data_IF_045750612848
#
_entry.id   IF_045750612848
#
_cell.length_a   1.000
_cell.length_b   1.000
_cell.length_c   1.000
_cell.angle_alpha   90.00
_cell.angle_beta   90.00
_cell.angle_gamma   90.00
#
_symmetry.space_group_name_H-M   'P 1'
#
loop_
_entity.id
_entity.type
_entity.pdbx_description
1 polymer ?
#
# COMPACT_ATOMS: atom_id res chain seq x y z
N UNK A 1 25.69 21.87 -15.34
CA UNK A 1 24.97 20.89 -16.14
C UNK A 1 23.94 20.26 -15.49
N UNK A 2 22.69 20.12 -15.91
CA UNK A 2 21.59 19.83 -14.64
C UNK A 2 21.71 18.19 -15.59
N UNK A 3 21.53 17.00 -14.12
CA UNK A 3 21.59 15.72 -14.74
C UNK A 3 19.86 15.25 -15.11
N UNK A 4 19.60 14.87 -16.55
CA UNK A 4 18.18 15.07 -16.67
C UNK A 4 17.88 13.90 -16.42
N UNK A 5 18.60 12.88 -15.80
CA UNK A 5 18.42 11.53 -14.99
C UNK A 5 17.20 12.06 -13.66
N UNK A 6 17.73 12.90 -12.86
CA UNK A 6 17.16 13.29 -11.82
C UNK A 6 15.55 13.82 -11.58
N UNK A 7 15.00 13.78 -12.93
CA UNK A 7 13.25 14.14 -13.02
C UNK A 7 12.75 13.09 -13.44
N UNK A 8 13.22 12.44 -13.73
CA UNK A 8 12.54 11.11 -14.41
C UNK A 8 12.24 9.88 -12.71
N UNK A 9 12.82 10.05 -11.71
CA UNK A 9 12.82 9.53 -10.57
C UNK A 9 11.31 9.81 -9.88
N UNK A 10 10.83 11.46 -10.20
CA UNK A 10 9.42 11.41 -9.64
C UNK A 10 8.50 10.94 -10.55
N UNK A 11 8.31 10.47 -11.44
CA UNK A 11 7.78 9.43 -12.33
C UNK A 11 6.69 8.84 -11.87
N UNK A 12 5.83 9.60 -11.80
CA UNK A 12 3.81 9.04 -11.59
C UNK A 12 3.81 7.88 -10.23
N UNK A 13 4.50 8.22 -9.11
CA UNK A 13 4.36 7.24 -7.71
C UNK A 13 2.86 6.66 -7.74
N UNK A 14 2.24 7.42 -8.17
CA UNK A 14 0.84 7.05 -8.05
C UNK A 14 -0.06 5.99 -8.65
N UNK A 15 1.11 5.26 -9.99
CA UNK A 15 0.78 4.38 -10.31
C UNK A 15 1.33 2.62 -10.20
N UNK A 16 0.47 1.58 -10.27
CA UNK A 16 0.91 0.41 -10.03
C UNK A 16 2.57 0.60 -10.13
N UNK A 17 3.39 0.80 -10.47
CA UNK A 17 4.60 0.35 -10.96
C UNK A 17 5.58 1.33 -9.82
N UNK A 18 4.92 2.08 -8.69
CA UNK A 18 5.49 2.46 -6.96
C UNK A 18 6.61 1.78 -6.70
N UNK A 19 6.49 0.34 -6.40
CA UNK A 19 7.70 -0.51 -5.77
C UNK A 19 8.37 -1.63 -6.78
N UNK A 20 8.48 -1.18 -7.97
CA UNK A 20 9.09 -1.52 -9.01
C UNK A 20 10.38 -1.60 -8.49
N UNK A 21 11.11 -0.76 -8.00
CA UNK A 21 12.50 -0.95 -6.83
C UNK A 21 12.82 -2.02 -5.60
N UNK A 22 11.71 -2.61 -5.65
CA UNK A 22 11.41 -3.53 -4.66
C UNK A 22 11.19 -5.13 -5.36
N UNK A 23 10.67 -5.02 -6.58
CA UNK A 23 10.69 -6.29 -7.07
C UNK A 23 8.95 -6.49 -7.57
N UNK A 24 8.45 -5.43 -7.21
CA UNK A 24 7.03 -5.55 -7.54
C UNK A 24 6.54 -4.54 -8.92
N UNK A 25 6.24 -5.38 -9.84
CA UNK A 25 6.07 -5.12 -11.43
C UNK A 25 4.64 -4.33 -11.17
N UNK A 26 4.02 -4.75 -10.37
CA UNK A 26 2.28 -4.55 -10.53
C UNK A 26 2.03 -4.45 -8.99
N UNK A 27 1.16 -3.25 -8.60
CA UNK A 27 0.66 -3.16 -6.86
C UNK A 27 -0.77 -3.40 -7.37
N UNK A 28 -0.99 -3.86 -8.76
CA UNK A 28 -2.46 -5.08 -8.11
C UNK A 28 -2.30 -5.90 -7.83
N UNK A 29 -0.98 -6.73 -7.79
CA UNK A 29 -0.50 -8.00 -7.31
C UNK A 29 -0.98 -7.90 -6.12
N UNK A 30 -0.08 -6.62 -5.25
CA UNK A 30 -0.22 -6.93 -4.01
C UNK A 30 -1.52 -6.16 -3.22
N UNK A 31 -2.50 -5.55 -3.92
CA UNK A 31 -3.73 -5.24 -3.45
C UNK A 31 -4.68 -6.56 -3.07
N UNK A 32 -4.36 -7.64 -4.91
CA UNK A 32 -4.85 -8.82 -4.99
C UNK A 32 -4.32 -9.76 -3.58
N UNK A 33 -3.23 -10.14 -3.84
CA UNK A 33 -2.83 -10.68 -2.52
C UNK A 33 -3.40 -10.85 -1.07
N UNK A 34 -3.30 -9.12 -0.73
CA UNK A 34 -3.90 -8.42 0.31
C UNK A 34 -5.37 -8.76 1.04
N UNK A 35 -6.13 -8.63 -0.28
CA UNK A 35 -7.25 -8.82 -0.74
C UNK A 35 -7.80 -10.45 0.00
N UNK A 36 -6.57 -11.48 -0.68
CA UNK A 36 -7.03 -12.92 -0.59
C UNK A 36 -6.57 -12.98 0.95
N UNK A 37 -5.67 -12.57 1.57
CA UNK A 37 -4.86 -13.09 2.54
C UNK A 37 -5.96 -12.12 4.09
N UNK A 38 -6.68 -11.10 3.70
CA UNK A 38 -7.78 -10.59 4.15
C UNK A 38 -8.70 -11.49 4.67
N UNK A 39 -9.54 -12.42 3.56
CA UNK A 39 -10.28 -13.24 3.33
C UNK A 39 -10.06 -14.37 4.28
N UNK A 40 -8.74 -14.50 3.80
CA UNK A 40 -8.01 -16.17 4.76
C UNK A 40 -8.24 -16.01 5.70
N UNK A 41 -8.15 -14.93 6.72
CA UNK A 41 -7.81 -14.57 8.04
C UNK A 41 -9.22 -14.01 8.31
N UNK A 42 -10.21 -14.03 7.54
CA UNK A 42 -11.41 -13.63 7.96
C UNK A 42 -12.56 -12.39 7.71
N UNK A 43 -12.11 -11.98 7.14
CA UNK A 43 -12.39 -10.53 6.55
C UNK A 43 -12.61 -10.30 5.63
N UNK A 44 -14.43 -10.54 5.78
CA UNK A 44 -14.88 -10.47 4.20
C UNK A 44 -15.54 -9.40 3.72
N UNK A 45 -16.20 -9.01 4.92
CA UNK A 45 -16.76 -7.68 4.53
C UNK A 45 -15.65 -6.27 5.34
N UNK A 46 -15.96 -5.52 4.35
CA UNK A 46 -15.28 -4.07 4.80
C UNK A 46 -16.30 -3.36 6.65
N UNK A 47 -15.42 -3.56 7.36
CA UNK A 47 -16.00 -2.29 8.55
C UNK A 47 -14.92 -1.52 8.51
N UNK A 48 -15.79 -0.41 9.07
CA UNK A 48 -14.82 1.15 8.96
C UNK A 48 -14.43 1.00 10.73
N UNK A 49 -13.17 1.19 10.79
CA UNK A 49 -12.29 1.11 12.00
C UNK A 49 -10.94 0.67 12.25
N UNK A 50 -10.53 1.36 13.51
CA UNK A 50 -9.13 1.35 13.64
C UNK A 50 -8.20 -0.65 13.53
N UNK A 51 -9.45 -1.22 13.87
CA UNK A 51 -8.76 -2.95 13.81
C UNK A 51 -8.90 -3.38 12.85
N UNK A 52 -9.85 -3.19 11.60
CA UNK A 52 -10.08 -3.41 10.47
C UNK A 52 -8.72 -2.52 9.74
N UNK A 53 -8.70 -1.54 9.62
CA UNK A 53 -6.90 -1.19 8.77
C UNK A 53 -6.00 -1.34 9.69
N UNK A 54 -6.03 -1.50 11.16
CA UNK A 54 -4.62 -2.29 11.24
C UNK A 54 -4.79 -3.92 10.47
N UNK A 55 -5.79 -4.67 10.25
CA UNK A 55 -5.79 -5.83 9.99
C UNK A 55 -5.17 -6.11 7.99
N UNK A 56 -5.64 -4.92 7.65
CA UNK A 56 -5.13 -4.58 6.20
C UNK A 56 -3.59 -4.51 6.45
N UNK A 57 -3.02 -3.07 7.43
CA UNK A 57 -1.59 -3.01 7.14
C UNK A 57 -1.16 -4.39 7.76
N UNK A 58 -1.25 -4.65 8.49
CA UNK A 58 -0.76 -6.42 8.43
C UNK A 58 -0.70 -7.41 7.19
N UNK A 59 -2.22 -7.33 6.44
CA UNK A 59 -1.84 -7.86 5.38
C UNK A 59 -0.84 -7.45 4.17
N UNK A 60 -0.99 -6.10 4.16
CA UNK A 60 0.00 -5.66 3.18
C UNK A 60 1.43 -5.65 3.53
N UNK A 61 1.92 -5.61 4.92
CA UNK A 61 3.20 -6.21 5.30
C UNK A 61 4.06 -7.64 5.02
N UNK A 62 2.80 -8.61 4.71
CA UNK A 62 3.12 -9.46 4.73
C UNK A 62 3.18 -9.81 3.52
N UNK A 63 2.55 -9.50 2.76
CA UNK A 63 2.67 -9.41 1.06
C UNK A 63 3.21 -9.41 0.86
N UNK A 64 3.75 -7.61 1.26
CA UNK A 64 5.00 -6.79 0.79
C UNK A 64 5.96 -7.86 0.51
N UNK A 65 6.28 -8.39 1.85
CA UNK A 65 7.45 -9.10 2.31
C UNK A 65 7.69 -10.71 1.76
N UNK A 66 6.68 -11.61 1.53
CA UNK A 66 6.23 -12.63 0.41
C UNK A 66 6.55 -12.01 -1.32
N UNK A 67 7.05 -10.61 -1.49
CA UNK A 67 7.26 -10.59 -2.88
C UNK A 67 8.74 -9.41 -3.15
N UNK A 68 8.91 -8.98 -2.11
CA UNK A 68 10.39 -8.35 -2.23
C UNK A 68 11.87 -9.44 -2.09
N UNK A 69 12.31 -8.81 -2.93
CA UNK A 69 13.86 -9.53 -2.95
C UNK A 69 14.67 -8.95 -1.62
N UNK A 70 14.67 -8.36 -0.67
CA UNK A 70 15.47 -7.81 -0.10
C UNK A 70 15.10 -8.81 1.37
N UNK A 71 16.01 -8.39 2.47
CA UNK A 71 16.11 -9.68 3.14
C UNK A 71 14.73 -9.81 4.29
N UNK A 72 13.86 -10.55 4.16
CA UNK A 72 12.45 -10.41 4.84
C UNK A 72 12.34 -9.11 6.10
N UNK A 73 12.90 -7.86 5.41
CA UNK A 73 12.36 -6.97 6.12
C UNK A 73 11.91 -5.57 5.34
N UNK A 74 10.87 -4.98 6.12
CA UNK A 74 10.74 -3.54 5.70
C UNK A 74 11.28 -3.06 5.71
N UNK A 75 11.57 -1.66 4.66
CA UNK A 75 12.94 -0.48 4.81
C UNK A 75 11.62 0.72 5.49
N UNK A 76 12.30 0.99 6.75
CA UNK A 76 12.01 2.48 7.34
C UNK A 76 11.07 2.75 6.67
N UNK A 77 11.67 3.69 5.16
CA UNK A 77 10.40 4.81 4.88
C UNK A 77 9.42 3.79 4.06
N UNK A 78 9.28 2.97 3.99
CA UNK A 78 8.28 2.13 3.23
C UNK A 78 7.42 1.85 4.38
N UNK A 79 7.36 1.13 5.55
CA UNK A 79 7.02 1.38 7.07
C UNK A 79 6.17 2.36 7.66
N UNK A 80 6.69 3.71 7.53
CA UNK A 80 6.42 4.84 7.62
C UNK A 80 5.56 5.32 6.68
N UNK A 81 5.53 4.69 5.20
CA UNK A 81 5.00 5.03 4.21
C UNK A 81 3.12 4.87 4.51
N UNK A 82 3.35 2.98 4.90
CA UNK A 82 2.02 2.02 4.93
C UNK A 82 1.65 2.49 6.40
N UNK A 83 1.95 2.92 7.42
CA UNK A 83 1.52 3.51 8.91
C UNK A 83 0.76 4.75 8.60
N UNK A 84 1.00 5.77 7.84
CA UNK A 84 0.47 6.91 7.26
C UNK A 84 -0.46 6.50 6.11
N UNK A 85 -0.80 5.90 5.28
CA UNK A 85 -1.37 4.93 4.32
C UNK A 85 -2.49 5.24 5.33
N UNK A 86 -2.62 4.33 6.38
CA UNK A 86 -3.49 3.25 7.28
C UNK A 86 -4.18 4.69 7.91
N UNK A 87 -3.52 5.58 8.51
CA UNK A 87 -4.20 6.37 9.02
C UNK A 87 -4.79 7.42 7.81
N UNK A 88 -4.31 7.67 6.82
CA UNK A 88 -5.25 8.22 5.81
C UNK A 88 -6.69 7.59 5.45
N UNK A 89 -6.35 6.30 5.02
CA UNK A 89 -7.22 5.91 4.52
C UNK A 89 -8.18 5.26 5.72
N UNK A 90 -8.09 5.32 6.46
CA UNK A 90 -9.12 5.35 7.76
C UNK A 90 -10.06 6.54 8.15
N UNK A 91 -8.88 7.80 8.07
CA UNK A 91 -9.95 9.13 7.81
C UNK A 91 -10.86 9.04 7.03
N UNK A 92 -10.37 8.70 5.32
CA UNK A 92 -11.04 8.87 4.27
C UNK A 92 -12.55 7.92 4.14
N UNK A 93 -12.22 6.13 5.02
CA UNK A 93 -13.25 5.79 4.82
C UNK A 93 -14.26 5.41 5.92
N UNK A 94 -14.21 6.33 6.79
CA UNK A 94 -14.42 5.83 8.48
C UNK A 94 -16.24 6.48 8.37
N UNK A 95 -16.83 6.86 7.49
CA UNK A 95 -18.10 6.95 7.10
C UNK A 95 -18.78 6.48 5.92
N UNK A 96 -18.17 5.39 5.73
CA UNK A 96 -18.33 4.94 4.08
C UNK A 96 -18.67 3.21 4.41
N UNK A 97 -19.10 2.50 5.19
CA UNK A 97 -19.17 1.14 5.46
C UNK A 97 -19.93 0.33 4.26
N UNK A 98 -20.31 1.20 3.48
CA UNK A 98 -20.89 0.72 2.31
C UNK A 98 -19.62 0.74 0.63
N UNK A 99 -18.40 0.81 0.91
CA UNK A 99 -17.20 0.89 0.47
C UNK A 99 -16.89 -0.56 -0.13
N UNK A 100 -16.55 -0.83 -0.84
CA UNK A 100 -16.29 -2.44 -1.37
C UNK A 100 -14.47 -2.52 -1.18
N UNK A 101 -14.20 -3.42 -0.61
CA UNK A 101 -13.04 -3.65 0.20
C UNK A 101 -12.47 -3.97 -0.89
N UNK A 102 -12.47 -4.72 -1.86
CA UNK A 102 -11.74 -4.82 -2.86
C UNK A 102 -11.37 -3.90 -4.12
N UNK A 103 -12.40 -3.38 -4.23
CA UNK A 103 -12.56 -2.01 -5.85
C UNK A 103 -12.52 -0.82 -4.96
N UNK A 104 -12.65 -0.48 -3.89
CA UNK A 104 -12.62 0.76 -3.35
C UNK A 104 -11.17 1.04 -2.46
N UNK A 105 -11.63 -0.12 -0.99
CA UNK A 105 -10.68 0.37 0.05
C UNK A 105 -9.17 0.07 -0.15
N UNK A 106 -8.94 -1.01 -0.53
CA UNK A 106 -7.44 -1.65 -0.68
C UNK A 106 -7.11 -0.84 -2.25
N UNK A 107 -7.51 -0.40 -3.06
CA UNK A 107 -6.70 0.42 -4.44
C UNK A 107 -6.67 1.65 -3.59
N UNK A 108 -7.27 2.66 -2.87
CA UNK A 108 -7.42 3.70 -2.58
C UNK A 108 -5.80 3.76 -1.34
N UNK A 109 -5.78 2.67 -0.53
CA UNK A 109 -4.95 2.20 0.61
C UNK A 109 -3.68 2.00 -0.09
N UNK A 110 -3.71 1.49 -1.33
CA UNK A 110 -2.01 1.47 -1.90
C UNK A 110 -1.99 2.58 -2.44
N UNK A 111 -3.09 3.37 -3.10
CA UNK A 111 -2.34 4.60 -3.76
C UNK A 111 -1.80 5.64 -2.34
N UNK A 112 -2.18 5.64 -1.47
CA UNK A 112 -1.40 6.57 -0.78
C UNK A 112 -0.65 5.62 0.10
N UNK A 113 -0.26 4.40 -0.14
CA UNK A 113 0.93 3.89 0.31
C UNK A 113 2.07 4.52 -0.45
N UNK A 114 1.59 4.48 -1.60
CA UNK A 114 2.64 4.37 -3.41
C UNK A 114 3.06 6.25 -2.93
N UNK A 115 2.06 6.92 -2.67
CA UNK A 115 2.49 8.57 -2.74
C UNK A 115 3.54 8.71 -1.85
N UNK A 116 3.42 8.07 -0.27
CA UNK A 116 4.27 8.20 1.04
C UNK A 116 5.46 7.29 0.41
N UNK A 117 5.12 6.39 0.10
CA UNK A 117 6.83 6.10 -0.09
C UNK A 117 7.83 6.84 -0.98
N UNK A 118 7.02 7.43 -2.14
CA UNK A 118 7.99 8.35 -3.07
C UNK A 118 7.94 9.72 -2.21
N UNK A 119 7.17 9.82 -1.67
CA UNK A 119 7.69 11.51 -0.83
C UNK A 119 8.34 11.13 0.21
N UNK A 120 8.56 10.13 0.73
CA UNK A 120 10.21 9.20 1.69
C UNK A 120 11.35 9.10 1.21
N UNK A 121 11.17 8.49 0.10
CA UNK A 121 12.38 8.68 -0.74
C UNK A 121 13.53 9.12 -1.32
N UNK A 122 13.13 10.53 -0.99
CA UNK A 122 13.66 11.89 -1.09
C UNK A 122 14.46 12.12 0.13
#
# INVERSE_FOLDING_TARGET
MSDPLSDRQTADCTTTTSFSDHGVDDGADLITATYYRLLDAGYREFEPGAEFFAAIETAFVRTYLDRVDDAGRVPDHVAAAIDDARERTCEEFAGRPEADLRTEVLPAFYQQVAGFHCSYRG
#
